data_IF_696233510332
#
_entry.id   IF_696233510332
#
_cell.length_a   1.000
_cell.length_b   1.000
_cell.length_c   1.000
_cell.angle_alpha   90.00
_cell.angle_beta   90.00
_cell.angle_gamma   90.00
#
_symmetry.space_group_name_H-M   'P 1'
#
loop_
_entity.id
_entity.type
_entity.pdbx_description
1 polymer ?
#
# COMPACT_ATOMS: atom_id res chain seq x y z
N UNK A 1 13.50 -25.66 -15.54
CA UNK A 1 12.93 -24.32 -16.03
C UNK A 1 11.45 -23.96 -15.16
N UNK A 2 11.48 -22.94 -14.70
CA UNK A 2 10.19 -22.55 -14.16
C UNK A 2 9.24 -22.52 -14.92
N UNK A 3 7.87 -22.80 -14.84
CA UNK A 3 6.73 -23.05 -15.58
C UNK A 3 6.08 -21.72 -15.47
N UNK A 4 6.32 -21.11 -16.06
CA UNK A 4 5.23 -19.44 -16.30
C UNK A 4 4.17 -19.59 -16.49
N UNK A 5 3.06 -19.56 -15.27
CA UNK A 5 1.72 -19.64 -15.82
C UNK A 5 1.22 -18.23 -16.83
N UNK A 6 0.49 -18.53 -17.13
CA UNK A 6 -0.47 -16.91 -18.34
C UNK A 6 -0.65 -16.24 -17.79
N UNK A 7 -0.52 -14.66 -18.20
CA UNK A 7 -0.21 -13.57 -17.56
C UNK A 7 -2.25 -13.68 -16.54
N UNK A 8 -3.04 -13.96 -17.41
CA UNK A 8 -4.33 -13.83 -16.63
C UNK A 8 -4.16 -14.65 -15.55
N UNK A 9 -3.84 -15.50 -15.41
CA UNK A 9 -4.10 -16.88 -14.19
C UNK A 9 -3.00 -16.15 -13.74
N UNK A 10 -1.70 -15.64 -13.71
CA UNK A 10 -1.17 -14.51 -12.72
C UNK A 10 -1.88 -13.32 -11.83
N UNK A 11 -2.45 -12.58 -12.75
CA UNK A 11 -3.50 -11.82 -12.43
C UNK A 11 -4.42 -12.16 -11.47
N UNK A 12 -5.26 -13.19 -11.54
CA UNK A 12 -6.38 -13.39 -11.04
C UNK A 12 -5.85 -14.02 -9.88
N UNK A 13 -4.63 -14.93 -9.42
CA UNK A 13 -4.08 -15.43 -8.37
C UNK A 13 -3.58 -13.78 -7.53
N UNK A 14 -3.33 -12.98 -8.50
CA UNK A 14 -2.63 -11.66 -7.45
C UNK A 14 -4.10 -11.37 -6.83
N UNK A 15 -5.04 -10.88 -7.49
CA UNK A 15 -6.06 -10.43 -6.94
C UNK A 15 -6.58 -11.50 -5.49
N UNK A 16 -6.70 -12.15 -6.21
CA UNK A 16 -7.01 -13.42 -5.06
C UNK A 16 -6.30 -13.39 -3.70
N UNK A 17 -4.96 -13.23 -3.80
CA UNK A 17 -4.12 -13.25 -2.57
C UNK A 17 -4.18 -11.42 -1.76
N UNK A 18 -4.56 -10.54 -2.62
CA UNK A 18 -4.75 -9.38 -1.98
C UNK A 18 -6.41 -9.55 -1.42
N UNK A 19 -7.42 -10.30 -1.62
CA UNK A 19 -8.54 -9.99 -1.18
C UNK A 19 -8.19 -10.88 0.20
N UNK A 20 -7.66 -12.12 0.05
CA UNK A 20 -7.33 -12.84 1.46
C UNK A 20 -6.41 -12.37 2.31
N UNK A 21 -5.44 -11.42 2.28
CA UNK A 21 -4.83 -10.46 2.34
C UNK A 21 -5.92 -9.24 3.30
N UNK A 22 -6.77 -8.49 2.62
CA UNK A 22 -7.41 -7.92 3.36
C UNK A 22 -8.42 -8.53 4.32
N UNK A 23 -8.93 -9.25 4.25
CA UNK A 23 -9.95 -10.69 4.86
C UNK A 23 -9.17 -10.53 6.32
N UNK A 24 -7.73 -11.00 6.23
CA UNK A 24 -6.61 -10.95 7.08
C UNK A 24 -6.21 -9.60 8.36
N UNK A 25 -6.51 -8.58 7.20
CA UNK A 25 -5.94 -7.99 8.04
C UNK A 25 -7.03 -7.15 8.81
N UNK A 26 -8.22 -7.35 8.65
CA UNK A 26 -9.39 -6.65 9.71
C UNK A 26 -9.40 -7.96 10.76
N UNK A 27 -8.67 -8.63 10.60
CA UNK A 27 -8.57 -9.65 12.23
C UNK A 27 -7.68 -9.07 13.06
N UNK A 28 -7.14 -7.98 12.95
CA UNK A 28 -6.42 -7.12 13.89
C UNK A 28 -5.27 -7.62 14.17
N UNK A 29 -4.68 -8.14 13.40
CA UNK A 29 -3.32 -8.90 13.50
C UNK A 29 -2.15 -8.19 12.73
N UNK A 30 -2.65 -7.15 11.56
CA UNK A 30 -1.70 -6.30 11.34
C UNK A 30 -1.80 -4.78 11.97
N UNK A 31 -0.79 -4.51 12.24
CA UNK A 31 -0.18 -3.62 13.46
C UNK A 31 0.74 -2.63 12.52
N UNK A 32 0.30 -1.16 12.62
CA UNK A 32 1.45 -0.20 12.70
C UNK A 32 2.75 -0.24 12.81
N UNK A 33 3.78 -0.33 12.46
CA UNK A 33 4.96 -0.51 13.32
C UNK A 33 5.29 1.40 14.19
N UNK A 34 5.80 0.54 15.41
CA UNK A 34 5.94 1.56 16.35
C UNK A 34 6.75 2.87 15.78
N UNK A 35 6.44 3.93 15.90
CA UNK A 35 6.90 5.45 15.29
C UNK A 35 6.49 5.75 14.28
N UNK A 36 5.80 5.36 13.64
CA UNK A 36 5.19 5.82 12.51
C UNK A 36 3.82 7.01 12.69
N UNK A 37 3.04 7.10 13.69
CA UNK A 37 2.17 8.17 13.96
C UNK A 37 3.22 9.50 14.57
N UNK A 38 4.18 9.22 15.12
CA UNK A 38 5.05 9.97 16.00
C UNK A 38 5.80 10.97 14.86
N UNK A 39 6.46 10.00 13.76
CA UNK A 39 7.10 10.64 12.48
C UNK A 39 6.10 11.83 11.76
N UNK A 40 5.03 10.82 11.78
CA UNK A 40 3.82 11.42 10.37
C UNK A 40 3.27 12.56 10.98
N UNK A 41 3.27 12.74 12.81
CA UNK A 41 2.90 13.57 13.78
C UNK A 41 3.78 15.17 13.19
N UNK A 42 5.26 14.63 13.52
CA UNK A 42 6.27 15.62 13.86
C UNK A 42 6.52 16.20 12.26
N UNK A 43 6.21 15.05 11.18
CA UNK A 43 6.46 15.87 9.69
C UNK A 43 5.99 16.85 9.15
N UNK A 44 4.37 16.97 9.78
CA UNK A 44 3.46 17.76 9.79
C UNK A 44 3.45 18.40 10.46
N UNK A 45 3.63 19.09 11.64
CA UNK A 45 3.97 19.63 12.58
C UNK A 45 4.89 20.69 11.88
N UNK A 46 6.06 20.36 11.44
CA UNK A 46 7.11 21.03 10.61
C UNK A 46 6.49 21.13 9.21
N UNK A 47 5.11 20.93 8.73
CA UNK A 47 4.84 21.56 7.67
C UNK A 47 5.10 20.75 6.32
N UNK A 48 5.91 19.83 6.48
CA UNK A 48 6.12 18.84 5.55
C UNK A 48 5.57 17.66 5.18
N UNK A 49 5.18 18.42 3.63
CA UNK A 49 4.07 17.16 3.43
C UNK A 49 5.16 15.95 2.67
N UNK A 50 3.71 15.36 3.06
CA UNK A 50 4.22 13.22 2.45
C UNK A 50 3.67 12.87 1.97
N UNK A 51 3.95 11.87 0.97
CA UNK A 51 3.28 11.17 0.05
C UNK A 51 3.32 9.52 0.28
N UNK A 52 2.68 8.62 -0.22
CA UNK A 52 2.87 7.33 0.16
C UNK A 52 2.99 6.77 -1.38
N UNK A 53 4.52 6.11 -1.53
CA UNK A 53 4.59 5.57 -2.67
C UNK A 53 4.49 3.83 -2.37
N UNK A 54 3.65 3.00 -3.26
CA UNK A 54 3.53 1.89 -3.09
C UNK A 54 3.37 0.56 -4.05
N UNK A 55 4.11 -0.64 -4.06
CA UNK A 55 3.47 -1.18 -5.23
C UNK A 55 2.14 -2.68 -4.43
N UNK A 56 1.56 -2.12 -3.85
CA UNK A 56 0.28 -2.77 -3.28
C UNK A 56 -0.77 -1.69 -4.26
N UNK A 57 -1.88 -2.45 -4.33
CA UNK A 57 -3.29 -1.84 -4.72
C UNK A 57 -3.59 -0.99 -3.79
N UNK A 58 -4.50 -0.24 -4.75
CA UNK A 58 -5.09 1.08 -4.16
C UNK A 58 -5.97 0.77 -3.13
N UNK A 59 -7.05 -0.39 -3.04
CA UNK A 59 -8.00 -1.34 -1.92
C UNK A 59 -7.33 -1.78 -0.45
N UNK A 60 -6.07 -1.73 -1.16
CA UNK A 60 -4.84 -1.95 0.28
C UNK A 60 -4.46 -1.03 0.85
N UNK A 61 -4.51 -0.07 0.01
CA UNK A 61 -3.96 1.44 0.96
C UNK A 61 -5.66 1.93 1.42
N UNK A 62 -6.77 1.71 1.00
CA UNK A 62 -7.86 2.12 1.17
C UNK A 62 -7.78 1.32 2.68
N UNK A 63 -7.92 0.40 2.82
CA UNK A 63 -7.78 -0.77 4.10
C UNK A 63 -6.82 -0.23 5.09
N UNK A 64 -5.67 0.36 4.60
CA UNK A 64 -4.77 0.89 6.00
C UNK A 64 -5.34 2.09 6.07
N UNK A 65 -6.05 2.66 5.70
CA UNK A 65 -6.28 3.91 5.71
C UNK A 65 -7.52 3.82 6.95
N UNK A 66 -8.83 3.08 6.33
CA UNK A 66 -9.76 2.70 7.42
C UNK A 66 -9.19 1.96 8.49
N UNK A 67 -8.46 1.07 8.74
CA UNK A 67 -7.92 0.57 9.92
C UNK A 67 -7.08 1.31 10.89
N UNK A 68 -6.11 2.08 10.30
CA UNK A 68 -5.59 2.61 11.11
C UNK A 68 -5.29 4.17 11.22
N UNK A 69 -6.03 4.94 10.42
CA UNK A 69 -6.86 6.42 10.92
C UNK A 69 -5.54 7.00 10.35
N UNK A 70 -4.51 6.75 9.58
CA UNK A 70 -3.14 7.80 9.36
C UNK A 70 -3.44 8.22 7.79
N UNK A 71 -4.36 8.29 7.05
CA UNK A 71 -4.43 8.83 5.97
C UNK A 71 -4.42 10.38 5.95
N UNK A 72 -4.97 10.94 6.59
CA UNK A 72 -5.16 12.68 7.02
C UNK A 72 -3.70 12.98 7.09
N UNK A 73 -2.06 12.27 7.39
CA UNK A 73 -1.25 12.41 7.21
C UNK A 73 -0.23 12.56 6.12
N UNK A 74 -1.09 12.38 4.82
CA UNK A 74 -0.68 11.95 3.08
C UNK A 74 -1.55 13.34 2.48
N UNK A 75 -0.25 14.01 2.02
CA UNK A 75 -1.05 14.67 0.78
C UNK A 75 -1.46 13.90 -0.13
N UNK A 76 -1.28 12.64 -0.45
CA UNK A 76 -1.38 11.80 -2.06
C UNK A 76 -0.91 10.73 -1.51
N UNK A 77 -1.11 9.81 -2.83
CA UNK A 77 -0.61 8.51 -2.66
C UNK A 77 -0.52 7.89 -4.14
N UNK A 78 0.68 7.37 -4.52
CA UNK A 78 0.92 6.52 -5.45
C UNK A 78 0.74 5.23 -5.32
N UNK A 79 0.01 3.95 -6.19
CA UNK A 79 -0.56 2.73 -6.11
C UNK A 79 0.32 2.08 -7.24
N UNK A 80 0.04 0.87 -7.34
CA UNK A 80 0.37 -0.17 -8.13
C UNK A 80 -0.31 0.03 -10.07
N UNK A 81 -1.96 0.38 -9.62
CA UNK A 81 -2.48 0.87 -10.84
C UNK A 81 -2.44 2.40 -11.05
N UNK A 82 -1.48 3.29 -11.00
CA UNK A 82 -0.90 4.42 -11.19
C UNK A 82 0.52 4.23 -12.06
N UNK A 83 1.06 3.24 -12.07
CA UNK A 83 1.97 3.17 -12.74
C UNK A 83 1.89 2.36 -13.51
N UNK A 84 2.92 2.33 -14.87
CA UNK A 84 3.58 1.42 -15.73
C UNK A 84 4.43 0.40 -15.49
N UNK A 85 5.08 0.89 -14.64
CA UNK A 85 6.11 -0.35 -14.02
C UNK A 85 6.38 -0.02 -12.71
N UNK A 86 6.27 -1.36 -11.61
CA UNK A 86 6.49 -1.41 -11.01
C UNK A 86 8.17 -0.81 -10.51
N UNK A 87 8.17 -0.94 -9.07
CA UNK A 87 9.72 -0.88 -8.37
C UNK A 87 10.92 -2.50 -8.90
N UNK A 88 11.84 -1.96 -9.23
CA UNK A 88 12.58 -1.18 -9.17
C UNK A 88 12.29 0.48 -9.75
N UNK A 89 11.74 0.11 -10.89
CA UNK A 89 11.54 1.26 -11.21
C UNK A 89 11.17 2.41 -10.75
N UNK A 90 11.54 3.79 -10.81
CA UNK A 90 11.06 4.58 -9.96
C UNK A 90 10.25 5.63 -10.45
N UNK A 91 9.77 5.45 -11.30
CA UNK A 91 7.70 5.54 -11.60
C UNK A 91 6.95 5.65 -10.30
N UNK A 92 6.96 5.61 -9.49
CA UNK A 92 6.50 5.72 -8.45
C UNK A 92 6.73 6.65 -7.59
N UNK A 93 8.02 7.36 -7.76
CA UNK A 93 8.67 7.81 -6.95
C UNK A 93 8.13 9.56 -7.76
#
# INVERSE_FOLDING_TARGET
>A
MVERYPAEVKAGLSHRKEALYRDIARTGHVRLLPGVRELCGALKDLGIPCVIGTSTHKENLALSFELFGIGHFFAGAVASEDVTKGKPDPEVF
#
